data_IF_256028308306
#
_entry.id   IF_256028308306
#
_cell.length_a   1.000
_cell.length_b   1.000
_cell.length_c   1.000
_cell.angle_alpha   90.00
_cell.angle_beta   90.00
_cell.angle_gamma   90.00
#
_symmetry.space_group_name_H-M   'P 1'
#
loop_
_entity.id
_entity.type
_entity.pdbx_description
1 polymer ?
#
# COMPACT_ATOMS: atom_id res chain seq x y z
N UNK A 1 14.63 -1.33 -14.76
CA UNK A 1 16.21 -1.01 -14.27
C UNK A 1 16.52 -0.62 -15.30
N UNK A 2 15.93 0.10 -16.24
CA UNK A 2 16.71 0.85 -17.49
C UNK A 2 18.21 1.37 -17.46
N UNK A 3 18.98 1.45 -18.20
CA UNK A 3 20.39 1.79 -18.34
C UNK A 3 20.52 3.74 -18.41
N UNK A 4 19.34 3.56 -19.40
CA UNK A 4 19.18 5.05 -19.30
C UNK A 4 18.42 5.79 -18.07
N UNK A 5 18.76 6.78 -17.95
CA UNK A 5 18.09 8.59 -17.01
C UNK A 5 17.44 8.38 -17.52
N UNK A 6 16.19 8.68 -17.40
CA UNK A 6 15.60 9.86 -17.62
C UNK A 6 14.64 10.41 -16.17
N UNK A 7 13.91 11.49 -16.85
CA UNK A 7 13.64 12.63 -16.05
C UNK A 7 13.09 12.24 -14.58
N UNK A 8 11.66 11.46 -15.03
CA UNK A 8 11.24 10.41 -13.64
C UNK A 8 12.09 9.84 -13.49
N UNK A 9 13.21 8.46 -13.42
CA UNK A 9 14.00 8.19 -12.46
C UNK A 9 14.71 9.27 -11.90
N UNK A 10 15.37 9.99 -12.19
CA UNK A 10 16.31 11.39 -11.61
C UNK A 10 15.69 11.89 -10.61
N UNK A 11 13.90 11.86 -10.92
CA UNK A 11 13.33 12.60 -9.62
C UNK A 11 13.22 11.36 -8.67
N UNK A 12 12.91 9.98 -9.02
CA UNK A 12 12.85 9.16 -7.95
C UNK A 12 14.03 9.37 -7.28
N UNK A 13 15.29 9.26 -7.95
CA UNK A 13 16.51 8.96 -7.00
C UNK A 13 16.45 10.51 -5.84
N UNK A 14 16.15 11.66 -6.57
CA UNK A 14 15.97 12.82 -6.13
C UNK A 14 15.58 12.54 -4.69
N UNK A 15 14.38 12.24 -4.75
CA UNK A 15 13.05 12.04 -4.11
C UNK A 15 13.87 11.27 -2.69
N UNK A 16 13.96 10.10 -3.08
CA UNK A 16 14.63 9.11 -2.10
C UNK A 16 15.92 9.40 -1.77
N UNK A 17 16.93 10.27 -2.19
CA UNK A 17 17.65 10.75 -1.49
C UNK A 17 17.59 11.64 -0.10
N UNK A 18 16.72 12.93 -0.82
CA UNK A 18 16.00 13.61 0.40
C UNK A 18 15.62 12.99 1.78
N UNK A 19 14.94 11.91 1.35
CA UNK A 19 14.21 11.30 2.27
C UNK A 19 15.36 10.47 3.06
N UNK A 20 15.97 10.02 2.50
CA UNK A 20 16.79 8.98 3.70
C UNK A 20 17.89 9.99 3.92
N UNK A 21 18.52 11.20 3.62
CA UNK A 21 19.18 12.19 4.70
C UNK A 21 17.94 12.77 5.53
N UNK A 22 16.87 13.20 5.07
CA UNK A 22 16.27 13.82 6.19
C UNK A 22 16.03 12.81 6.93
N UNK A 23 15.78 11.48 7.15
CA UNK A 23 15.50 10.29 8.06
C UNK A 23 16.65 10.10 8.61
N UNK A 24 17.93 10.29 8.30
CA UNK A 24 19.23 10.14 9.19
C UNK A 24 19.30 10.93 10.05
N UNK A 25 19.35 12.47 9.53
CA UNK A 25 18.76 13.56 10.88
C UNK A 25 17.71 13.30 11.57
N UNK A 26 16.54 12.85 11.20
CA UNK A 26 15.66 12.97 12.22
C UNK A 26 15.53 11.74 13.06
N UNK A 27 16.15 10.40 12.77
CA UNK A 27 16.49 9.18 13.89
C UNK A 27 18.10 9.44 14.82
N UNK A 28 18.28 10.81 13.96
CA UNK A 28 20.33 10.82 14.73
C UNK A 28 19.54 11.02 16.66
N UNK A 29 18.87 11.24 17.04
CA UNK A 29 18.38 11.60 18.25
C UNK A 29 18.60 10.40 18.95
N UNK A 30 17.68 9.20 18.19
CA UNK A 30 17.30 7.81 19.01
C UNK A 30 18.41 6.96 18.47
N UNK A 31 18.87 6.72 17.02
CA UNK A 31 19.98 5.74 16.62
C UNK A 31 20.95 6.42 16.04
N UNK A 32 21.82 6.76 16.90
CA UNK A 32 22.66 8.22 16.46
C UNK A 32 23.82 7.06 15.56
N UNK A 33 24.79 5.96 15.79
CA UNK A 33 25.31 5.52 15.04
C UNK A 33 24.83 4.87 14.08
N UNK A 34 23.37 4.11 13.85
CA UNK A 34 23.34 4.11 12.43
C UNK A 34 22.65 5.33 11.89
N UNK A 35 22.00 6.58 12.05
CA UNK A 35 22.09 7.51 11.72
C UNK A 35 23.52 8.07 11.05
N UNK A 36 24.44 7.89 11.70
CA UNK A 36 25.64 8.55 11.66
C UNK A 36 26.38 8.09 9.98
N UNK A 37 25.92 6.60 10.34
CA UNK A 37 26.46 5.63 9.00
C UNK A 37 25.85 5.77 7.87
N UNK A 38 24.51 6.01 7.89
CA UNK A 38 23.55 6.56 6.42
C UNK A 38 24.04 7.86 6.02
N UNK A 39 23.83 8.88 7.20
CA UNK A 39 24.92 10.10 6.41
C UNK A 39 26.09 10.39 5.74
N UNK A 40 26.85 9.46 7.03
CA UNK A 40 28.48 9.41 5.97
C UNK A 40 28.34 8.52 4.45
N UNK A 41 27.49 8.05 4.23
CA UNK A 41 27.43 7.01 3.01
C UNK A 41 26.76 8.13 1.92
N UNK A 42 25.69 8.76 2.25
CA UNK A 42 24.75 9.68 1.54
C UNK A 42 25.38 11.04 1.16
N UNK A 43 25.94 12.06 2.45
CA UNK A 43 26.17 13.22 2.31
C UNK A 43 27.80 13.51 1.84
N UNK A 44 28.75 13.16 2.97
CA UNK A 44 29.98 13.78 2.65
C UNK A 44 30.88 13.31 1.83
N UNK A 45 30.76 12.21 0.83
CA UNK A 45 31.27 11.65 -0.45
C UNK A 45 30.76 12.70 -1.16
N UNK A 46 29.14 12.98 -1.82
CA UNK A 46 29.31 13.85 -2.73
C UNK A 46 29.20 15.41 -2.35
N UNK A 47 28.64 15.55 -1.24
CA UNK A 47 28.93 17.16 -0.86
C UNK A 47 30.16 17.68 0.67
N UNK A 48 31.57 17.97 -0.02
CA UNK A 48 32.80 17.78 1.31
C UNK A 48 32.23 18.90 1.54
N UNK A 49 31.80 20.29 1.59
CA UNK A 49 31.23 21.37 2.36
C UNK A 49 29.77 21.35 3.30
N UNK A 50 29.35 20.04 3.59
CA UNK A 50 28.00 19.83 4.54
C UNK A 50 28.91 19.22 5.69
N UNK A 51 27.98 19.72 6.86
CA UNK A 51 28.87 18.88 8.14
C UNK A 51 29.21 17.83 8.11
N UNK A 52 30.27 17.33 8.72
CA UNK A 52 30.82 16.07 8.72
C UNK A 52 30.41 14.77 9.28
N UNK A 53 29.43 15.29 10.53
CA UNK A 53 28.64 14.21 10.92
C UNK A 53 27.09 14.61 11.11
N UNK A 54 26.40 13.88 10.84
CA UNK A 54 24.72 14.06 11.12
C UNK A 54 24.36 14.87 12.52
N UNK A 55 25.11 14.33 13.31
CA UNK A 55 24.98 15.20 14.73
C UNK A 55 25.76 17.00 14.77
N UNK A 56 26.19 17.21 13.94
CA UNK A 56 26.54 18.75 13.37
C UNK A 56 25.22 19.21 12.56
N UNK A 57 24.35 18.69 12.05
CA UNK A 57 23.63 19.07 11.17
C UNK A 57 22.07 19.71 12.08
N UNK A 58 21.92 21.02 11.81
CA UNK A 58 20.59 20.99 12.41
C UNK A 58 19.59 19.93 12.40
N UNK A 59 18.49 20.42 12.90
CA UNK A 59 17.30 19.45 13.25
C UNK A 59 16.44 19.45 11.74
N UNK A 60 15.82 18.94 11.18
CA UNK A 60 14.61 19.25 9.96
C UNK A 60 13.62 20.18 10.54
N UNK A 61 13.34 21.17 9.31
CA UNK A 61 11.87 21.86 9.91
C UNK A 61 11.21 21.40 8.45
N UNK A 62 9.68 21.09 8.62
CA UNK A 62 9.09 20.62 7.75
C UNK A 62 8.99 21.80 6.47
N UNK A 63 8.39 21.59 5.28
CA UNK A 63 8.82 22.50 4.06
C UNK A 63 6.97 22.27 3.88
N UNK A 64 6.37 23.00 4.19
CA UNK A 64 4.92 22.94 4.35
C UNK A 64 4.61 23.13 2.03
N UNK A 65 5.19 23.24 1.41
CA UNK A 65 5.21 23.54 0.19
C UNK A 65 5.10 21.98 -0.32
N UNK A 66 5.63 21.69 0.19
CA UNK A 66 5.86 20.27 -0.41
C UNK A 66 4.31 19.39 0.13
N UNK A 67 3.36 19.70 0.94
CA UNK A 67 2.10 19.37 1.54
C UNK A 67 1.12 19.39 0.54
N UNK A 68 1.18 18.36 -0.62
CA UNK A 68 -0.50 18.34 -1.00
C UNK A 68 -1.43 17.17 -0.60
N UNK A 69 -2.42 17.52 0.33
CA UNK A 69 -3.25 17.01 1.02
C UNK A 69 -4.08 16.18 -0.04
N UNK A 70 -4.95 16.48 -1.77
CA UNK A 70 -5.35 15.80 -2.25
C UNK A 70 -4.69 14.81 -3.09
N UNK A 71 -3.09 15.20 -3.28
CA UNK A 71 -2.42 14.12 -3.66
C UNK A 71 -1.73 12.94 -2.77
N UNK A 72 -2.10 13.16 -1.42
CA UNK A 72 -1.70 12.43 -0.44
C UNK A 72 -3.08 11.64 -0.84
N UNK A 73 -4.33 11.76 -0.19
CA UNK A 73 -5.65 11.30 -0.10
C UNK A 73 -5.39 10.80 -1.37
N UNK A 74 -5.08 10.59 -2.33
CA UNK A 74 -5.22 10.05 -3.44
C UNK A 74 -4.10 9.03 -3.53
N UNK A 75 -2.99 9.10 -3.04
CA UNK A 75 -1.96 8.00 -2.83
C UNK A 75 -2.53 7.11 -1.68
N UNK A 76 -2.87 7.49 -0.78
CA UNK A 76 -3.63 6.71 0.50
C UNK A 76 -5.04 5.70 -0.54
N UNK A 77 -5.56 6.18 -1.00
CA UNK A 77 -6.72 5.41 -1.96
C UNK A 77 -5.84 4.49 -2.64
N UNK A 78 -4.98 4.86 -3.60
CA UNK A 78 -3.86 3.91 -4.44
C UNK A 78 -3.35 2.12 -3.67
N UNK A 79 -2.65 3.06 -2.30
CA UNK A 79 -2.25 1.89 -1.13
C UNK A 79 -3.00 0.95 -0.59
N UNK A 80 -4.89 1.60 0.11
CA UNK A 80 -5.58 0.86 0.15
C UNK A 80 -5.98 -0.31 -0.90
N UNK A 81 -6.22 0.13 -2.05
CA UNK A 81 -6.45 -0.32 -2.91
C UNK A 81 -5.81 -1.61 -3.42
N UNK A 82 -4.36 -1.58 -3.69
CA UNK A 82 -3.13 -2.14 -3.73
C UNK A 82 -3.25 -3.05 -3.01
N UNK A 83 -3.02 -2.93 -1.75
CA UNK A 83 -3.50 -3.92 -0.27
C UNK A 83 -4.26 -4.77 -1.04
N UNK A 84 -5.80 -4.38 -1.20
CA UNK A 84 -6.73 -5.25 -1.34
C UNK A 84 -6.84 -5.94 -2.26
N UNK A 85 -5.93 -5.54 -3.78
CA UNK A 85 -5.82 -6.32 -4.75
C UNK A 85 -4.88 -7.79 -4.91
N UNK A 86 -3.69 -6.96 -4.23
CA UNK A 86 -2.86 -8.13 -3.69
C UNK A 86 -3.40 -9.06 -2.90
N UNK A 87 -4.08 -8.87 -1.68
CA UNK A 87 -4.79 -10.01 -1.05
C UNK A 87 -5.70 -10.86 -1.62
N UNK A 88 -6.78 -10.39 -2.91
CA UNK A 88 -7.67 -10.56 -3.70
C UNK A 88 -6.91 -11.63 -4.58
N UNK A 89 -5.82 -11.66 -5.02
CA UNK A 89 -4.66 -12.33 -6.31
C UNK A 89 -4.63 -13.54 -4.96
N UNK A 90 -3.70 -13.16 -4.12
CA UNK A 90 -3.27 -14.34 -2.84
C UNK A 90 -4.77 -15.40 -2.53
N UNK A 91 -5.65 -15.05 -2.46
CA UNK A 91 -6.96 -15.59 -2.04
C UNK A 91 -7.12 -16.53 -2.88
N UNK A 92 -7.13 -15.82 -4.30
CA UNK A 92 -7.45 -16.27 -5.43
C UNK A 92 -6.31 -17.39 -6.26
N UNK A 93 -5.28 -17.61 -5.64
CA UNK A 93 -4.27 -18.04 -5.89
C UNK A 93 -3.35 -17.88 -7.30
N UNK A 94 -3.91 -16.16 -7.54
CA UNK A 94 -3.44 -16.05 -8.66
C UNK A 94 -1.69 -15.06 -8.79
N UNK A 95 -0.79 -15.40 -9.17
CA UNK A 95 0.08 -14.92 -8.98
C UNK A 95 0.49 -13.42 -9.49
N UNK A 96 1.16 -12.43 -9.12
CA UNK A 96 1.71 -11.40 -8.89
C UNK A 96 1.85 -10.91 -10.89
N UNK A 97 2.48 -12.14 -11.14
CA UNK A 97 3.34 -11.84 -12.74
C UNK A 97 2.27 -12.12 -13.61
N UNK A 98 1.02 -12.41 -13.80
CA UNK A 98 0.28 -12.99 -14.13
C UNK A 98 -1.07 -11.49 -14.63
N UNK A 99 -0.64 -10.75 -15.89
CA UNK A 99 -1.65 -9.91 -16.20
C UNK A 99 -3.18 -10.48 -16.15
N UNK A 100 -4.17 -9.55 -15.32
CA UNK A 100 -5.39 -9.88 -15.28
C UNK A 100 -6.14 -8.53 -16.59
N UNK A 101 -6.95 -9.13 -17.33
CA UNK A 101 -7.80 -8.06 -18.04
C UNK A 101 -8.27 -6.75 -17.32
N UNK A 102 -9.18 -7.44 -16.15
CA UNK A 102 -9.92 -6.47 -15.47
C UNK A 102 -10.06 -6.56 -13.72
N UNK A 103 -9.92 -5.72 -12.72
CA UNK A 103 -10.31 -5.48 -11.55
C UNK A 103 -11.47 -5.10 -11.07
N UNK A 104 -12.60 -4.97 -10.52
CA UNK A 104 -13.70 -4.53 -10.05
C UNK A 104 -13.05 -4.03 -8.45
N UNK A 105 -13.00 -3.04 -7.99
CA UNK A 105 -13.09 -2.51 -7.07
C UNK A 105 -14.71 -1.74 -6.65
N UNK A 106 -14.99 -2.25 -5.44
CA UNK A 106 -15.91 -2.30 -4.73
C UNK A 106 -15.31 -1.02 -3.53
N UNK A 107 -16.43 0.41 -3.34
CA UNK A 107 -16.13 1.15 -2.34
C UNK A 107 -17.27 1.29 -1.91
N UNK A 108 -17.61 2.32 -0.40
CA UNK A 108 -18.95 2.99 0.10
C UNK A 108 -18.20 4.27 -0.28
N UNK A 109 -17.47 4.68 -0.62
CA UNK A 109 -16.90 6.00 -0.60
C UNK A 109 -16.12 6.53 -2.10
N UNK A 110 -16.21 7.26 -2.58
CA UNK A 110 -15.06 7.88 -3.39
C UNK A 110 -13.92 8.02 -3.26
N UNK A 111 -13.29 7.02 -4.71
CA UNK A 111 -11.83 7.30 -4.12
C UNK A 111 -11.69 8.28 -5.25
N UNK A 112 -10.12 8.71 -4.69
CA UNK A 112 -9.69 9.73 -5.63
C UNK A 112 -8.40 9.32 -6.44
N UNK A 113 -8.60 8.36 -6.87
CA UNK A 113 -7.52 7.55 -8.02
C UNK A 113 -7.84 7.62 -9.33
N UNK A 114 -7.41 8.73 -9.82
CA UNK A 114 -7.44 9.23 -11.33
C UNK A 114 -5.90 9.60 -12.53
N UNK A 115 -6.09 9.82 -13.15
CA UNK A 115 -4.85 10.27 -14.25
C UNK A 115 -3.64 8.99 -13.87
N UNK A 116 -2.57 9.79 -13.51
CA UNK A 116 -1.38 8.85 -12.74
C UNK A 116 -1.44 8.25 -11.98
N UNK A 117 -2.55 8.10 -10.82
CA UNK A 117 -2.75 7.48 -9.93
C UNK A 117 -2.84 6.18 -9.99
N UNK A 118 -4.06 6.36 -11.09
CA UNK A 118 -5.04 4.98 -11.63
C UNK A 118 -3.53 4.55 -12.54
N UNK A 119 -2.29 4.90 -13.17
CA UNK A 119 -1.59 3.95 -13.87
C UNK A 119 -0.49 3.55 -13.17
N UNK A 120 -0.53 4.21 -12.34
CA UNK A 120 0.35 3.21 -10.63
C UNK A 120 0.06 1.90 -10.28
N UNK A 121 -1.69 2.42 -9.82
CA UNK A 121 -2.41 1.38 -9.27
C UNK A 121 -2.40 0.16 -9.94
N UNK A 122 -2.49 0.59 -11.74
CA UNK A 122 -2.78 -0.30 -13.02
C UNK A 122 -1.52 -1.39 -12.88
N UNK A 123 -0.18 -1.05 -12.96
CA UNK A 123 0.65 -1.08 -13.34
C UNK A 123 1.82 -2.37 -11.61
N UNK A 124 0.84 -1.61 -10.66
CA UNK A 124 1.61 -2.27 -9.11
C UNK A 124 0.84 -3.85 -9.06
N UNK A 125 -0.88 -3.28 -9.67
CA UNK A 125 -1.57 -4.52 -9.87
C UNK A 125 -1.32 -5.59 -10.47
N UNK A 126 -0.07 -5.28 -11.70
CA UNK A 126 -0.22 -5.77 -13.25
C UNK A 126 -1.95 -6.44 -13.49
N UNK A 127 -2.68 -5.48 -13.81
CA UNK A 127 -3.85 -5.09 -14.66
C UNK A 127 -4.30 -4.25 -15.41
N UNK A 128 -5.08 -4.33 -16.65
CA UNK A 128 -5.07 -3.66 -17.47
C UNK A 128 -6.47 -2.90 -17.53
N UNK A 129 -6.91 -2.97 -16.70
CA UNK A 129 -8.22 -1.95 -16.21
C UNK A 129 -8.94 -2.01 -15.32
N UNK A 130 -9.66 -0.84 -14.22
CA UNK A 130 -9.65 -1.04 -12.75
C UNK A 130 -11.25 -0.25 -13.43
N UNK A 131 -12.22 -1.24 -12.73
CA UNK A 131 -13.70 -0.36 -12.33
C UNK A 131 -14.05 -0.48 -11.11
N UNK A 132 -14.50 0.97 -10.72
CA UNK A 132 -15.24 0.96 -9.79
C UNK A 132 -16.70 0.90 -9.71
N UNK A 133 -17.09 -0.10 -8.62
CA UNK A 133 -18.34 -0.18 -8.29
C UNK A 133 -18.54 0.36 -7.07
N UNK A 134 -20.47 0.59 -7.08
CA UNK A 134 -20.82 0.95 -6.18
C UNK A 134 -21.16 0.05 -4.95
N UNK A 135 -21.92 -0.66 -5.56
CA UNK A 135 -22.60 -2.15 -4.86
C UNK A 135 -21.47 -3.41 -4.81
N UNK A 136 -21.17 -3.84 -4.33
CA UNK A 136 -20.56 -4.90 -3.87
C UNK A 136 -20.89 -6.55 -3.79
N UNK A 137 -21.99 -6.30 -3.31
CA UNK A 137 -23.26 -7.12 -3.17
C UNK A 137 -22.73 -8.43 -4.02
N UNK A 138 -22.81 -8.33 -5.47
CA UNK A 138 -23.53 -8.84 -6.33
C UNK A 138 -21.99 -9.26 -6.81
N UNK A 139 -20.45 -8.90 -6.11
CA UNK A 139 -19.60 -9.36 -6.13
C UNK A 139 -18.61 -10.33 -5.23
N UNK A 140 -19.70 -10.53 -4.29
CA UNK A 140 -19.29 -11.22 -3.02
C UNK A 140 -20.48 -12.48 -2.95
N UNK A 141 -19.98 -13.65 -2.84
CA UNK A 141 -21.11 -14.67 -2.50
C UNK A 141 -20.21 -15.17 -0.81
N UNK A 142 -21.28 -15.24 0.21
CA UNK A 142 -21.56 -15.05 1.17
C UNK A 142 -22.15 -16.87 1.48
N UNK A 143 -20.56 -17.47 1.89
CA UNK A 143 -21.17 -18.89 3.01
C UNK A 143 -21.24 -18.66 4.66
N UNK A 144 -21.88 -19.35 5.10
CA UNK A 144 -22.61 -19.02 6.25
C UNK A 144 -22.50 -20.74 6.74
N UNK A 145 -20.83 -20.09 7.83
CA UNK A 145 -20.32 -21.64 8.19
C UNK A 145 -21.30 -21.57 9.77
N UNK A 146 -21.80 -22.61 10.37
CA UNK A 146 -22.30 -22.63 11.93
C UNK A 146 -21.29 -23.08 12.41
N UNK A 147 -21.15 -22.36 13.75
CA UNK A 147 -20.46 -22.32 14.86
C UNK A 147 -20.81 -23.47 15.80
N UNK A 148 -20.32 -24.82 14.87
CA UNK A 148 -20.45 -25.80 16.09
C UNK A 148 -20.36 -25.78 17.57
N UNK A 149 -19.58 -25.08 17.87
CA UNK A 149 -18.82 -25.05 19.45
C UNK A 149 -20.35 -24.42 20.50
N UNK A 150 -20.75 -23.40 19.69
CA UNK A 150 -21.82 -22.34 20.36
C UNK A 150 -23.34 -23.26 20.28
N UNK A 151 -23.10 -23.62 18.75
CA UNK A 151 -25.21 -24.40 18.93
C UNK A 151 -25.06 -25.65 18.95
N UNK A 152 -24.02 -26.77 19.21
CA UNK A 152 -23.79 -28.27 19.90
C UNK A 152 -24.55 -28.62 20.72
N UNK A 153 -24.38 -27.21 22.18
CA UNK A 153 -24.87 -27.78 23.35
C UNK A 153 -26.51 -27.02 23.15
N UNK A 154 -26.77 -26.38 22.38
CA UNK A 154 -28.14 -25.58 22.26
C UNK A 154 -29.16 -26.40 21.38
N UNK A 155 -28.78 -26.96 19.80
CA UNK A 155 -29.20 -27.62 19.32
C UNK A 155 -28.99 -28.81 18.79
N UNK A 156 -28.05 -29.50 19.72
CA UNK A 156 -27.38 -30.68 19.05
C UNK A 156 -28.34 -31.99 18.00
N UNK A 157 -29.34 -31.99 17.88
CA UNK A 157 -30.41 -33.01 17.59
C UNK A 157 -30.64 -32.11 16.41
N UNK A 158 -30.88 -31.10 15.97
CA UNK A 158 -31.28 -30.35 14.82
C UNK A 158 -30.10 -29.49 14.06
N UNK A 159 -28.80 -29.59 14.61
CA UNK A 159 -27.47 -29.28 13.81
C UNK A 159 -27.72 -29.63 12.65
N UNK A 160 -27.93 -31.01 12.03
CA UNK A 160 -27.84 -31.48 10.85
C UNK A 160 -28.70 -30.40 9.89
N UNK A 161 -29.54 -30.31 10.60
CA UNK A 161 -30.62 -29.73 10.01
C UNK A 161 -30.47 -28.29 9.27
N UNK A 162 -30.16 -27.52 10.55
CA UNK A 162 -29.20 -25.90 10.48
C UNK A 162 -28.32 -26.07 9.47
N UNK A 163 -27.43 -27.27 9.20
CA UNK A 163 -26.30 -26.86 8.60
C UNK A 163 -26.72 -27.11 7.22
N UNK A 164 -27.57 -28.25 6.79
CA UNK A 164 -28.24 -27.93 5.37
C UNK A 164 -29.05 -27.10 4.83
N UNK A 165 -29.57 -26.32 5.77
CA UNK A 165 -29.82 -24.80 5.54
C UNK A 165 -29.47 -23.72 5.17
N UNK A 166 -28.29 -23.50 6.36
CA UNK A 166 -26.95 -22.42 5.87
C UNK A 166 -26.39 -22.99 4.55
N UNK A 167 -26.12 -24.28 4.24
CA UNK A 167 -25.38 -24.54 3.24
C UNK A 167 -26.22 -24.70 1.95
N UNK A 168 -27.78 -24.33 1.98
CA UNK A 168 -28.47 -24.10 0.76
C UNK A 168 -28.95 -22.32 0.91
N UNK A 169 -28.69 -21.69 1.65
CA UNK A 169 -29.00 -20.04 1.99
C UNK A 169 -28.28 -19.34 0.55
N UNK A 170 -28.81 -18.62 -0.11
CA UNK A 170 -28.66 -17.93 -0.99
C UNK A 170 -29.06 -16.48 -1.10
#
# INVERSE_FOLDING_TARGET
WGSEMTEDKAAAYTTLYTVLVTLAKVAAPYTPFMAEMMYQNLVPALFPSAPQSVHLCDFPAADESFIDPALEKGMADVLDVVALGRAARNSGSVKNRQPLSEMLVASNRPLSIEGELMAVALDELNVKKMTFVTDGTSLVRYELKPQLRTLGPKYGKKLKAITAFLANWD
#
